data_IF_650965866325
#
_entry.id   IF_650965866325
#
_cell.length_a   1.000
_cell.length_b   1.000
_cell.length_c   1.000
_cell.angle_alpha   90.00
_cell.angle_beta   90.00
_cell.angle_gamma   90.00
#
_symmetry.space_group_name_H-M   'P 1'
#
loop_
_entity.id
_entity.type
_entity.pdbx_description
1 polymer ?
#
# COMPACT_ATOMS: atom_id res chain seq x y z
N UNK A 1 -12.08 -60.33 11.72
CA UNK A 1 -12.13 -59.35 12.34
C UNK A 1 -10.91 -58.02 12.43
N UNK A 2 -10.19 -57.96 11.07
CA UNK A 2 -9.11 -57.36 10.96
C UNK A 2 -9.41 -56.36 9.66
N UNK A 3 -10.22 -56.69 8.75
CA UNK A 3 -10.74 -55.70 7.10
C UNK A 3 -11.53 -54.31 8.22
N UNK A 4 -11.93 -54.09 9.10
CA UNK A 4 -12.67 -52.97 9.58
C UNK A 4 -11.56 -51.81 9.68
N UNK A 5 -10.56 -52.27 10.57
CA UNK A 5 -9.31 -51.02 10.98
C UNK A 5 -8.57 -50.74 9.65
N UNK A 6 -8.18 -51.08 8.46
CA UNK A 6 -7.77 -50.76 7.75
C UNK A 6 -8.27 -49.70 6.92
N UNK A 7 -9.31 -49.48 6.47
CA UNK A 7 -10.28 -48.79 5.85
C UNK A 7 -10.44 -47.61 6.09
N UNK A 8 -10.77 -47.39 7.53
CA UNK A 8 -10.32 -46.16 8.33
C UNK A 8 -9.35 -45.00 8.23
N UNK A 9 -8.08 -45.78 7.87
CA UNK A 9 -6.56 -45.32 7.40
C UNK A 9 -6.16 -44.51 6.32
N UNK A 10 -7.06 -45.61 5.48
CA UNK A 10 -7.11 -44.93 4.02
C UNK A 10 -7.72 -43.27 4.09
N UNK A 11 -8.74 -43.25 4.42
CA UNK A 11 -10.13 -42.10 4.70
C UNK A 11 -9.60 -40.87 5.31
N UNK A 12 -8.60 -41.18 6.01
CA UNK A 12 -7.73 -40.13 6.81
C UNK A 12 -6.26 -39.75 6.29
N UNK A 13 -5.75 -40.79 5.64
CA UNK A 13 -5.07 -39.76 4.84
C UNK A 13 -5.18 -39.37 3.97
N UNK A 14 -6.61 -39.34 2.99
CA UNK A 14 -6.69 -38.26 2.31
C UNK A 14 -7.78 -37.40 2.01
N UNK A 15 -7.88 -37.12 3.47
CA UNK A 15 -8.15 -35.49 3.90
C UNK A 15 -6.93 -34.73 4.46
N UNK A 16 -5.77 -34.86 4.92
CA UNK A 16 -4.59 -34.41 5.46
C UNK A 16 -3.71 -34.29 4.29
N UNK A 17 -3.78 -34.49 2.45
CA UNK A 17 -3.09 -33.66 1.53
C UNK A 17 -4.21 -32.75 0.89
N UNK A 18 -5.27 -33.08 1.46
CA UNK A 18 -5.74 -31.79 0.69
C UNK A 18 -5.45 -30.20 1.11
N UNK A 19 -5.01 -30.56 2.38
CA UNK A 19 -3.96 -28.86 3.38
C UNK A 19 -3.04 -28.48 2.54
N UNK A 20 -2.08 -28.87 1.81
CA UNK A 20 -0.83 -28.69 1.73
C UNK A 20 -1.13 -28.38 0.54
N UNK A 21 -2.23 -28.08 -0.62
CA UNK A 21 -2.23 -27.83 -2.09
C UNK A 21 -2.77 -26.39 -2.11
N UNK A 22 -3.69 -26.11 -1.13
CA UNK A 22 -4.32 -24.85 -1.22
C UNK A 22 -2.95 -23.39 -1.78
N UNK A 23 -1.80 -23.77 -0.50
CA UNK A 23 -0.93 -22.58 -0.26
C UNK A 23 -0.13 -22.05 -1.29
N UNK A 24 0.22 -23.48 -2.66
CA UNK A 24 0.79 -23.31 -3.40
C UNK A 24 0.20 -22.95 -5.00
N UNK A 25 -1.07 -22.53 -4.89
CA UNK A 25 -1.95 -22.10 -6.04
C UNK A 25 -2.08 -20.95 -5.62
N UNK A 26 -2.54 -19.93 -4.10
CA UNK A 26 -2.20 -18.74 -4.11
C UNK A 26 -1.42 -17.90 -4.26
N UNK A 27 0.11 -18.56 -3.81
CA UNK A 27 1.72 -17.96 -4.08
C UNK A 27 1.52 -17.73 -5.70
N UNK A 28 1.09 -18.98 -6.23
CA UNK A 28 1.02 -18.57 -8.10
C UNK A 28 0.39 -17.34 -8.35
N UNK A 29 -0.62 -17.48 -7.64
CA UNK A 29 -1.48 -15.82 -7.82
C UNK A 29 -0.90 -14.65 -7.49
N UNK A 30 -0.45 -14.76 -6.27
CA UNK A 30 0.77 -13.48 -5.84
C UNK A 30 2.19 -13.11 -6.83
N UNK A 31 2.37 -14.10 -7.36
CA UNK A 31 3.39 -13.95 -8.82
C UNK A 31 3.22 -13.39 -9.78
N UNK A 32 1.58 -14.29 -10.29
CA UNK A 32 1.09 -13.37 -11.43
C UNK A 32 1.08 -12.18 -11.20
N UNK A 33 -0.06 -11.86 -9.94
CA UNK A 33 0.16 -10.36 -10.07
C UNK A 33 1.54 -9.11 -9.70
N UNK A 34 2.62 -9.99 -9.52
CA UNK A 34 3.48 -9.32 -9.29
C UNK A 34 3.46 -8.41 -7.65
N UNK A 35 2.92 -8.75 -6.66
CA UNK A 35 2.42 -7.73 -5.75
C UNK A 35 4.03 -7.60 -4.72
N UNK A 36 4.89 -8.31 -4.96
CA UNK A 36 5.90 -7.82 -4.43
C UNK A 36 6.87 -6.80 -5.10
N UNK A 37 6.92 -6.58 -6.23
CA UNK A 37 7.26 -5.67 -7.23
C UNK A 37 6.14 -4.14 -7.13
N UNK A 38 4.85 -4.51 -7.05
CA UNK A 38 3.95 -3.36 -6.78
C UNK A 38 4.05 -2.71 -5.73
N UNK A 39 4.41 -3.47 -4.00
CA UNK A 39 4.61 -3.37 -2.67
C UNK A 39 6.07 -2.57 -2.46
N UNK A 40 7.11 -2.70 -3.18
CA UNK A 40 8.21 -2.20 -3.22
C UNK A 40 8.26 -0.60 -4.08
N UNK A 41 7.31 -0.83 -5.20
CA UNK A 41 7.33 0.41 -5.91
C UNK A 41 6.66 1.57 -5.37
N UNK A 42 5.67 1.05 -4.69
CA UNK A 42 4.79 1.70 -3.47
C UNK A 42 5.58 2.35 -2.35
N UNK A 43 6.66 1.88 -1.63
CA UNK A 43 7.37 2.22 -0.63
C UNK A 43 8.57 3.15 -1.06
N UNK A 44 8.82 2.63 -2.50
CA UNK A 44 10.03 3.89 -3.44
C UNK A 44 9.27 5.31 -3.47
N UNK A 45 7.82 5.17 -3.87
CA UNK A 45 6.96 6.37 -4.32
C UNK A 45 6.62 6.96 -2.65
N UNK A 46 6.56 6.30 -1.90
CA UNK A 46 6.30 6.80 -0.28
C UNK A 46 7.22 7.51 0.24
N UNK A 47 8.46 7.02 -0.05
CA UNK A 47 9.93 7.48 0.44
C UNK A 47 9.72 8.76 -0.31
N UNK A 48 10.09 8.96 -1.59
CA UNK A 48 10.08 9.93 -2.56
C UNK A 48 9.32 11.27 -2.63
N UNK A 49 7.64 10.90 -2.02
CA UNK A 49 6.83 11.73 -1.94
C UNK A 49 6.97 12.37 -0.24
N UNK A 50 7.95 11.90 0.25
CA UNK A 50 7.30 12.03 1.63
C UNK A 50 8.18 13.36 2.18
N UNK A 51 7.23 14.65 2.58
CA UNK A 51 8.01 15.88 2.79
C UNK A 51 9.34 15.96 3.78
N UNK A 52 9.97 17.00 3.36
CA UNK A 52 11.28 17.24 4.17
C UNK A 52 10.65 17.50 5.60
N UNK A 53 11.42 17.25 6.45
CA UNK A 53 11.68 18.43 7.71
C UNK A 53 11.40 19.89 7.93
N UNK A 54 12.36 20.53 7.05
CA UNK A 54 12.10 21.82 6.39
C UNK A 54 10.76 22.30 5.72
N UNK A 55 10.64 21.46 4.70
CA UNK A 55 9.08 21.73 4.45
C UNK A 55 7.89 21.75 5.16
N UNK A 56 7.61 20.88 6.46
CA UNK A 56 7.03 20.72 7.32
C UNK A 56 6.97 22.15 8.30
N UNK A 57 8.40 22.04 8.49
CA UNK A 57 7.96 23.14 9.78
C UNK A 57 8.24 24.52 9.05
N UNK A 58 8.37 24.94 7.69
CA UNK A 58 7.74 26.14 7.25
C UNK A 58 6.00 26.00 6.31
N UNK A 59 5.97 25.11 6.36
CA UNK A 59 4.12 25.37 6.02
C UNK A 59 3.29 24.65 7.67
N UNK A 60 3.72 24.70 8.25
CA UNK A 60 2.81 24.53 9.58
C UNK A 60 3.54 24.96 10.81
N UNK A 61 3.00 26.15 11.49
CA UNK A 61 3.97 26.67 12.83
C UNK A 61 3.68 25.99 13.68
N UNK A 62 4.45 25.43 14.69
CA UNK A 62 4.14 24.75 15.65
C UNK A 62 4.65 23.32 15.75
N UNK A 63 5.19 22.91 14.83
CA UNK A 63 5.77 21.20 14.51
C UNK A 63 7.36 21.53 15.02
N UNK A 64 7.27 19.81 15.75
CA UNK A 64 8.74 18.95 16.15
C UNK A 64 8.61 20.06 17.36
N UNK A 65 7.54 20.76 18.45
CA UNK A 65 7.52 21.32 19.57
C UNK A 65 8.27 22.65 19.56
N UNK A 66 7.87 23.63 18.39
CA UNK A 66 8.76 24.72 17.93
C UNK A 66 10.33 24.60 17.88
N UNK A 67 10.63 23.56 17.80
CA UNK A 67 12.04 23.43 16.80
C UNK A 67 12.43 23.54 15.79
N UNK A 68 12.84 24.81 15.13
CA UNK A 68 13.13 25.11 14.01
C UNK A 68 14.51 25.36 13.33
N UNK A 69 14.86 25.42 12.26
CA UNK A 69 16.15 25.49 11.48
C UNK A 69 17.42 25.99 12.30
N UNK A 70 17.04 26.92 13.21
CA UNK A 70 17.76 28.27 13.21
C UNK A 70 18.31 27.32 14.66
N UNK A 71 17.35 26.10 15.40
CA UNK A 71 17.98 25.19 16.77
C UNK A 71 19.08 24.52 16.16
N UNK A 72 20.10 24.47 17.65
CA UNK A 72 21.28 23.32 17.09
C UNK A 72 20.69 22.18 17.60
N UNK A 73 19.41 21.91 17.81
CA UNK A 73 18.65 20.53 17.50
C UNK A 73 18.17 20.20 16.15
N UNK A 74 18.23 21.17 15.37
CA UNK A 74 17.70 20.33 14.13
C UNK A 74 18.11 19.74 13.19
N UNK A 75 19.28 19.12 13.62
CA UNK A 75 20.21 17.97 12.78
C UNK A 75 19.35 16.49 13.12
N UNK A 76 18.97 16.58 14.65
CA UNK A 76 18.69 15.22 14.72
C UNK A 76 16.63 15.30 14.57
N UNK A 77 16.48 16.50 14.37
CA UNK A 77 14.91 16.59 14.22
C UNK A 77 14.88 15.91 12.58
N UNK A 78 15.27 16.16 11.86
CA UNK A 78 15.62 16.14 10.36
C UNK A 78 16.15 14.26 10.42
N UNK A 79 16.76 13.84 11.45
CA UNK A 79 17.22 12.38 11.18
C UNK A 79 16.28 11.61 11.98
N UNK A 80 15.21 12.20 12.98
CA UNK A 80 13.63 11.18 13.27
C UNK A 80 13.11 11.55 12.29
N UNK A 81 12.89 12.31 11.48
CA UNK A 81 11.66 12.71 10.85
C UNK A 81 12.25 11.47 9.35
N UNK A 82 13.32 11.40 9.00
CA UNK A 82 13.49 10.86 8.45
C UNK A 82 13.48 9.06 8.42
N UNK A 83 14.18 9.09 9.77
CA UNK A 83 13.65 7.65 10.07
C UNK A 83 11.59 7.34 10.29
N UNK A 84 11.14 8.07 10.98
CA UNK A 84 9.76 8.26 11.14
C UNK A 84 9.04 7.74 9.67
N UNK A 85 9.49 8.12 8.38
CA UNK A 85 9.13 8.09 7.00
C UNK A 85 9.35 6.87 6.65
N UNK A 86 10.95 6.67 6.84
CA UNK A 86 11.61 5.13 6.37
C UNK A 86 10.31 4.01 7.13
N UNK A 87 10.13 4.32 8.35
CA UNK A 87 9.36 2.87 8.79
C UNK A 87 8.32 2.90 8.83
N UNK A 88 7.38 3.97 8.77
CA UNK A 88 5.90 3.95 8.19
C UNK A 88 6.10 3.16 6.63
N UNK A 89 6.55 4.23 5.63
CA UNK A 89 6.88 3.56 4.30
C UNK A 89 6.94 1.99 4.13
N UNK A 90 7.79 1.50 5.18
CA UNK A 90 8.12 -0.12 5.04
C UNK A 90 8.00 -0.83 6.15
N UNK A 91 6.18 -0.19 7.07
CA UNK A 91 5.70 -0.86 7.90
C UNK A 91 5.46 -2.68 7.79
N UNK A 92 5.32 -3.11 6.29
CA UNK A 92 5.27 -4.22 5.93
C UNK A 92 6.08 -4.47 5.23
N UNK A 93 6.74 -5.36 5.21
CA UNK A 93 7.53 -6.13 3.88
C UNK A 93 7.37 -6.89 3.03
N UNK A 94 7.89 -6.75 2.08
CA UNK A 94 7.22 -7.88 0.54
C UNK A 94 7.26 -9.05 0.67
N UNK A 95 7.66 -9.22 1.63
CA UNK A 95 7.60 -10.68 1.92
C UNK A 95 6.04 -10.69 2.65
N UNK A 96 5.98 -10.15 3.98
CA UNK A 96 4.81 -10.58 4.42
C UNK A 96 3.59 -9.94 3.97
N UNK A 97 3.64 -8.55 2.74
CA UNK A 97 2.46 -8.57 2.44
C UNK A 97 2.12 -9.69 1.24
N UNK A 98 2.97 -10.34 0.68
CA UNK A 98 2.79 -11.44 -0.62
C UNK A 98 1.99 -12.51 0.39
N UNK A 99 2.15 -12.82 1.85
CA UNK A 99 1.92 -13.93 2.40
C UNK A 99 0.56 -13.46 3.00
N UNK A 100 0.25 -12.31 3.28
CA UNK A 100 -0.70 -12.40 3.80
C UNK A 100 -1.66 -11.96 2.53
N UNK A 101 -1.37 -11.73 1.27
CA UNK A 101 -1.98 -11.61 0.08
C UNK A 101 -2.66 -13.35 -0.25
N UNK A 102 -1.74 -14.19 -0.20
CA UNK A 102 -1.84 -15.86 -0.25
C UNK A 102 -2.72 -16.23 0.62
N UNK A 103 -2.61 -16.04 1.91
CA UNK A 103 -3.71 -16.66 2.65
C UNK A 103 -4.88 -15.79 2.54
N UNK A 104 -5.33 -14.64 2.51
CA UNK A 104 -6.20 -13.84 1.84
C UNK A 104 -6.90 -14.44 0.61
N UNK A 105 -6.91 -15.07 -0.70
CA UNK A 105 -6.82 -15.63 -1.58
C UNK A 105 -7.74 -16.79 -0.51
N UNK A 106 -6.75 -17.53 -0.03
CA UNK A 106 -6.74 -18.89 0.42
C UNK A 106 -7.91 -19.04 1.18
N UNK A 107 -8.30 -18.09 2.03
CA UNK A 107 -9.67 -18.26 3.03
C UNK A 107 -11.27 -17.60 2.48
N UNK A 108 -10.86 -17.37 1.00
CA UNK A 108 -11.70 -16.54 -0.12
C UNK A 108 -11.95 -17.20 -1.15
N UNK A 109 -11.69 -18.51 -1.74
CA UNK A 109 -11.68 -18.91 -3.17
C UNK A 109 -10.93 -20.60 -3.04
N UNK A 110 -11.60 -21.34 -3.23
CA UNK A 110 -11.16 -22.74 -3.69
C UNK A 110 -10.33 -22.64 -4.62
N UNK A 111 -9.60 -23.83 -3.95
CA UNK A 111 -8.17 -24.42 -5.21
C UNK A 111 -8.98 -24.23 -6.45
N UNK A 112 -10.06 -24.76 -6.79
CA UNK A 112 -11.01 -25.12 -8.12
C UNK A 112 -11.03 -23.61 -8.61
N UNK A 113 -11.47 -22.66 -8.02
CA UNK A 113 -11.20 -21.07 -8.60
C UNK A 113 -10.24 -20.35 -8.60
N UNK A 114 -9.46 -20.75 -7.81
CA UNK A 114 -7.81 -19.89 -8.44
C UNK A 114 -7.23 -20.63 -9.51
N UNK A 115 -7.52 -22.27 -9.81
CA UNK A 115 -7.01 -22.75 -10.82
C UNK A 115 -7.62 -22.22 -12.40
N UNK A 116 -8.82 -21.70 -11.98
CA UNK A 116 -9.55 -21.19 -13.27
C UNK A 116 -8.99 -19.71 -13.06
N UNK A 117 -8.77 -19.12 -12.29
CA UNK A 117 -8.27 -17.83 -12.67
C UNK A 117 -6.87 -17.56 -12.87
N UNK A 118 -5.99 -18.32 -12.43
CA UNK A 118 -4.34 -19.03 -13.44
C UNK A 118 -4.95 -18.94 -14.44
N UNK A 119 -5.50 -19.98 -15.02
CA UNK A 119 -5.77 -20.82 -16.51
C UNK A 119 -6.33 -19.31 -17.20
N UNK A 120 -7.21 -18.42 -16.54
CA UNK A 120 -7.86 -17.14 -17.24
C UNK A 120 -6.50 -16.41 -17.75
N UNK A 121 -5.80 -16.13 -16.69
CA UNK A 121 -4.75 -15.55 -16.84
C UNK A 121 -3.23 -15.67 -18.13
N UNK A 122 -3.35 -17.88 -18.48
CA UNK A 122 -2.80 -18.08 -18.94
C UNK A 122 -2.61 -17.79 -20.43
N UNK A 123 -4.13 -17.65 -20.94
CA UNK A 123 -4.68 -17.49 -22.55
C UNK A 123 -4.09 -15.48 -22.63
N UNK A 124 -4.20 -15.98 -24.54
CA UNK A 124 -3.52 -14.48 -24.70
C UNK A 124 -4.24 -12.94 -24.28
N UNK A 125 -5.54 -13.28 -23.97
CA UNK A 125 -6.33 -12.25 -23.39
C UNK A 125 -6.19 -11.71 -21.97
N UNK A 126 -6.04 -12.78 -21.06
CA UNK A 126 -5.70 -12.78 -19.48
C UNK A 126 -4.18 -11.90 -19.51
N UNK A 127 -2.94 -12.43 -20.40
CA UNK A 127 -1.96 -11.71 -20.49
C UNK A 127 -2.13 -10.63 -20.63
N UNK A 128 -2.73 -9.92 -21.97
CA UNK A 128 -2.98 -8.75 -22.43
C UNK A 128 -3.98 -7.89 -21.76
N UNK A 129 -4.96 -8.59 -20.91
CA UNK A 129 -5.76 -7.69 -19.58
C UNK A 129 -4.83 -7.45 -18.61
N UNK A 130 -4.03 -8.39 -17.81
CA UNK A 130 -2.74 -8.34 -16.57
C UNK A 130 -1.97 -6.84 -17.09
N UNK A 131 -0.72 -6.84 -18.61
CA UNK A 131 -0.27 -6.32 -18.81
C UNK A 131 -0.93 -4.65 -19.21
N UNK A 132 -1.93 -4.82 -19.03
CA UNK A 132 -3.05 -2.73 -19.47
C UNK A 132 -3.16 -2.75 -18.06
N UNK A 133 -3.82 -3.84 -17.19
CA UNK A 133 -3.64 -2.84 -15.69
C UNK A 133 -2.67 -2.65 -15.04
N UNK A 134 -1.90 -3.48 -15.12
CA UNK A 134 -0.12 -3.19 -14.72
C UNK A 134 0.45 -1.77 -15.43
N UNK A 135 0.19 -1.59 -16.67
CA UNK A 135 0.20 -0.18 -17.46
C UNK A 135 -0.77 0.76 -16.98
N UNK A 136 -1.81 0.57 -16.78
CA UNK A 136 -2.58 1.49 -15.75
C UNK A 136 -2.68 2.12 -14.04
N UNK A 137 -1.85 1.40 -13.56
CA UNK A 137 -1.33 1.12 -11.96
C UNK A 137 -0.28 2.36 -12.02
N UNK A 138 0.85 1.99 -13.11
CA UNK A 138 1.78 2.39 -13.39
C UNK A 138 2.06 3.77 -14.25
N UNK A 139 0.98 3.83 -14.82
CA UNK A 139 1.02 5.29 -16.42
C UNK A 139 0.99 6.76 -15.21
N UNK A 140 0.79 6.62 -13.65
CA UNK A 140 0.04 7.53 -13.49
C UNK A 140 -0.97 8.44 -12.83
N UNK A 141 -2.14 7.21 -13.28
CA UNK A 141 -3.23 7.76 -12.26
C UNK A 141 -3.14 8.44 -11.02
N UNK A 142 -2.33 7.85 -10.53
CA UNK A 142 -1.84 8.74 -9.29
C UNK A 142 -1.26 10.37 -9.86
N UNK A 143 -0.91 10.42 -10.69
CA UNK A 143 -0.52 11.75 -10.93
C UNK A 143 -1.70 12.65 -11.10
N UNK A 144 -2.65 12.12 -12.30
CA UNK A 144 -3.96 12.77 -12.20
C UNK A 144 -4.91 13.40 -10.81
N UNK A 145 -4.72 11.93 -10.10
CA UNK A 145 -5.27 12.19 -8.72
C UNK A 145 -4.45 13.41 -7.66
N UNK A 146 -2.90 13.48 -8.09
CA UNK A 146 -2.48 14.30 -7.38
C UNK A 146 -2.23 15.46 -7.70
N UNK A 147 -2.54 15.95 -9.40
CA UNK A 147 -2.78 16.94 -9.70
C UNK A 147 -4.51 17.82 -9.03
N UNK A 148 -5.24 16.80 -9.22
CA UNK A 148 -6.45 17.40 -8.41
C UNK A 148 -6.64 17.23 -6.77
N UNK A 149 -5.39 16.90 -6.32
CA UNK A 149 -5.15 16.93 -4.56
C UNK A 149 -4.49 18.20 -4.76
N UNK A 150 -3.41 18.36 -5.78
CA UNK A 150 -2.83 19.82 -5.55
C UNK A 150 -3.84 20.90 -6.23
N UNK A 151 -4.45 20.79 -6.99
CA UNK A 151 -5.75 22.05 -7.25
C UNK A 151 -6.92 22.22 -6.01
N UNK A 152 -6.79 21.19 -5.38
CA UNK A 152 -8.03 21.17 -3.83
C UNK A 152 -6.81 22.29 -2.48
N UNK A 153 -5.60 21.55 -2.65
CA UNK A 153 -4.83 22.20 -1.73
C UNK A 153 -4.85 24.00 -2.07
N UNK A 154 -4.62 24.19 -3.66
CA UNK A 154 -4.59 25.78 -3.86
C UNK A 154 -5.88 26.27 -3.46
N UNK A 155 -7.17 25.75 -3.97
CA UNK A 155 -8.18 26.42 -3.60
C UNK A 155 -8.23 26.80 -2.00
N UNK A 156 -8.02 25.49 -1.58
CA UNK A 156 -8.31 25.72 -0.08
C UNK A 156 -7.53 26.87 0.61
N UNK A 157 -6.07 27.05 0.43
CA UNK A 157 -5.32 27.51 0.65
C UNK A 157 -5.84 29.34 0.19
N UNK A 158 -5.99 29.47 -0.62
CA UNK A 158 -6.73 29.97 -1.17
C UNK A 158 -7.99 30.73 -0.33
N UNK A 159 -9.29 30.15 -0.07
CA UNK A 159 -10.21 30.44 0.44
C UNK A 159 -9.69 30.44 1.95
N UNK A 160 -8.88 30.43 2.76
CA UNK A 160 -8.50 30.82 4.00
C UNK A 160 -7.89 31.99 3.87
N UNK A 161 -6.91 32.60 2.60
CA UNK A 161 -6.33 33.50 2.93
C UNK A 161 -7.16 34.62 3.24
N UNK A 162 -8.63 34.43 2.02
CA UNK A 162 -9.61 35.41 2.10
C UNK A 162 -10.47 35.40 3.64
N UNK A 163 -10.50 34.56 4.01
CA UNK A 163 -11.19 34.48 5.64
C UNK A 163 -10.78 35.34 6.34
N UNK A 164 -8.95 35.16 6.25
CA UNK A 164 -8.47 35.88 7.16
C UNK A 164 -8.39 37.28 7.18
N UNK A 165 -8.28 37.84 5.76
CA UNK A 165 -8.31 39.16 5.48
C UNK A 165 -9.69 39.34 5.62
N UNK A 166 -10.90 39.18 5.67
CA UNK A 166 -12.34 39.21 5.92
C UNK A 166 -12.04 39.66 7.48
N UNK A 167 -11.35 38.69 8.62
CA UNK A 167 -11.65 38.60 9.72
C UNK A 167 -10.89 39.78 10.02
N UNK A 168 -9.28 40.10 9.68
CA UNK A 168 -8.86 41.48 9.97
C UNK A 168 -9.38 42.69 9.65
N UNK A 169 -9.58 42.73 8.54
CA UNK A 169 -11.09 43.53 8.12
C UNK A 169 -11.98 44.25 8.91
N UNK A 170 -12.42 43.35 9.37
CA UNK A 170 -13.39 43.35 10.62
C UNK A 170 -13.10 43.40 11.96
N UNK A 171 -11.92 43.41 12.35
CA UNK A 171 -11.18 44.05 13.70
C UNK A 171 -10.93 45.54 13.58
N UNK A 172 -10.28 45.80 11.84
CA UNK A 172 -10.09 47.29 12.56
C UNK A 172 -11.24 48.49 12.88
N UNK A 173 -12.36 47.84 12.72
CA UNK A 173 -13.96 48.42 12.42
C UNK A 173 -14.56 48.56 13.70
N UNK A 174 -14.02 47.75 14.78
CA UNK A 174 -14.18 47.68 16.26
C UNK A 174 -13.33 48.92 16.86
#
# INVERSE_FOLDING_TARGET
MYFIKVAFFCVFMLFYSSQVFASDQSDKLVLLFDLKGILEKRIEGCIKASPSAEEIVSKYSGQFYGITEASKYWPRVVEIYKNYYTSICNSMSADDYAKFAAGFYDERMTPEEINEVLAFFSTPTGKKFLGVNHAFETSGFGSGAQDKMKEAEETYTHQLHELAQEADLNRDRK
#
